data_IF_697607389206
#
_entry.id   IF_697607389206
#
_cell.length_a   1.000
_cell.length_b   1.000
_cell.length_c   1.000
_cell.angle_alpha   90.00
_cell.angle_beta   90.00
_cell.angle_gamma   90.00
#
_symmetry.space_group_name_H-M   'P 1'
#
loop_
_entity.id
_entity.type
_entity.pdbx_description
1 polymer ?
#
# COMPACT_ATOMS: atom_id res chain seq x y z
N UNK A 1 13.31 20.89 16.94
CA UNK A 1 11.78 20.23 17.32
C UNK A 1 11.16 19.36 16.35
N UNK A 2 10.91 18.39 16.94
CA UNK A 2 11.02 16.94 16.00
C UNK A 2 9.63 16.59 16.15
N UNK A 3 9.20 16.66 14.91
CA UNK A 3 7.77 15.60 14.54
C UNK A 3 7.67 14.19 14.37
N UNK A 4 6.87 13.99 15.40
CA UNK A 4 6.65 12.35 15.17
C UNK A 4 5.80 12.35 13.99
N UNK A 5 6.45 10.70 13.58
CA UNK A 5 6.05 10.57 12.12
C UNK A 5 4.49 10.11 12.66
N UNK A 6 3.53 10.64 11.66
CA UNK A 6 2.21 9.94 11.64
C UNK A 6 2.13 8.92 10.83
N UNK A 7 2.24 7.70 10.77
CA UNK A 7 1.52 6.76 10.39
C UNK A 7 -0.14 7.15 10.15
N UNK A 8 -0.50 7.58 9.20
CA UNK A 8 -1.92 7.85 8.87
C UNK A 8 -2.00 6.95 7.37
N UNK A 9 -2.53 5.41 7.78
CA UNK A 9 -2.79 4.97 6.65
C UNK A 9 -4.52 4.75 7.31
N UNK A 10 -5.43 5.33 7.45
CA UNK A 10 -6.79 4.59 7.40
C UNK A 10 -7.19 4.25 6.19
N UNK A 11 -8.20 2.96 6.40
CA UNK A 11 -8.27 2.65 5.10
C UNK A 11 -9.31 3.12 4.80
N UNK A 12 -9.99 3.64 3.66
CA UNK A 12 -11.35 4.18 3.54
C UNK A 12 -11.95 3.12 2.36
N UNK A 13 -13.16 2.59 2.66
CA UNK A 13 -13.86 2.29 1.29
C UNK A 13 -14.22 2.75 0.18
N UNK A 14 -13.84 2.91 -0.84
CA UNK A 14 -14.66 3.03 -1.88
C UNK A 14 -16.31 3.42 -1.60
N UNK A 15 -17.27 4.70 -1.70
CA UNK A 15 -18.31 4.46 -2.39
C UNK A 15 -18.56 5.72 -2.92
N UNK A 16 -19.01 5.00 -3.86
CA UNK A 16 -19.49 6.10 -5.43
C UNK A 16 -20.65 6.50 -4.98
N UNK A 17 -21.68 7.98 -5.04
CA UNK A 17 -22.67 8.05 -5.56
C UNK A 17 -22.88 9.50 -5.59
N UNK A 18 -23.27 10.30 -6.94
CA UNK A 18 -22.89 11.40 -7.06
C UNK A 18 -24.57 11.45 -6.97
N UNK A 19 -25.36 12.64 -6.13
CA UNK A 19 -26.66 12.84 -6.04
C UNK A 19 -26.69 14.37 -6.59
N UNK A 20 -26.82 15.07 -7.68
CA UNK A 20 -27.58 16.38 -8.12
C UNK A 20 -27.78 16.21 -7.65
N UNK A 21 -28.44 17.89 -6.18
CA UNK A 21 -29.80 18.73 -6.00
C UNK A 21 -29.88 20.08 -6.67
N UNK A 22 -30.67 19.79 -7.91
CA UNK A 22 -31.95 21.21 -8.56
C UNK A 22 -32.35 21.96 -7.22
N UNK A 23 -31.89 23.32 -7.27
CA UNK A 23 -32.45 24.10 -6.58
C UNK A 23 -32.95 25.42 -7.78
N UNK A 24 -34.36 25.18 -7.55
CA UNK A 24 -34.99 26.22 -8.16
C UNK A 24 -35.18 27.46 -7.75
N UNK A 25 -35.36 28.84 -8.16
CA UNK A 25 -35.23 30.00 -8.05
C UNK A 25 -36.91 30.80 -8.57
N UNK A 26 -37.55 31.32 -7.81
CA UNK A 26 -38.69 32.24 -8.29
C UNK A 26 -38.15 33.27 -8.48
N UNK A 27 -39.10 33.68 -10.06
CA UNK A 27 -39.30 34.74 -10.80
C UNK A 27 -39.67 35.82 -10.07
N UNK A 28 -39.07 37.06 -10.37
CA UNK A 28 -40.10 38.67 -10.13
C UNK A 28 -39.57 39.08 -11.38
N UNK A 29 -40.89 39.56 -12.02
CA UNK A 29 -41.21 40.76 -12.80
C UNK A 29 -40.80 41.83 -12.65
N UNK A 30 -40.24 42.88 -13.47
CA UNK A 30 -40.48 44.56 -13.38
C UNK A 30 -40.20 45.26 -14.41
N UNK A 31 -41.03 45.56 -14.95
CA UNK A 31 -40.67 46.58 -16.32
C UNK A 31 -40.26 46.98 -17.19
N UNK A 32 -40.57 47.31 -18.30
CA UNK A 32 -40.12 48.03 -19.89
C UNK A 32 -40.05 49.21 -19.73
N UNK A 33 -38.72 49.90 -19.86
CA UNK A 33 -38.70 51.33 -19.69
C UNK A 33 -37.39 50.96 -20.93
N UNK A 34 -37.80 51.92 -22.52
CA UNK A 34 -36.89 52.03 -23.52
C UNK A 34 -36.60 53.66 -22.93
N UNK A 35 -35.03 54.01 -23.01
CA UNK A 35 -34.61 54.90 -24.00
C UNK A 35 -33.08 55.20 -24.00
N UNK A 36 -32.64 55.62 -25.33
CA UNK A 36 -31.49 56.38 -25.74
C UNK A 36 -29.81 55.67 -25.19
N UNK A 37 -29.37 55.10 -26.33
CA UNK A 37 -28.00 54.53 -27.16
C UNK A 37 -27.17 56.07 -27.02
N UNK A 38 -26.20 56.31 -25.91
CA UNK A 38 -24.87 56.76 -26.14
C UNK A 38 -23.85 56.00 -26.68
N UNK A 39 -23.85 55.46 -28.35
CA UNK A 39 -22.45 54.85 -28.48
C UNK A 39 -20.86 55.81 -27.48
N UNK A 40 -20.69 54.73 -26.65
CA UNK A 40 -19.50 54.76 -26.44
C UNK A 40 -18.46 54.00 -27.24
N UNK A 41 -17.25 54.54 -27.34
CA UNK A 41 -16.35 53.55 -27.82
C UNK A 41 -16.20 52.52 -27.04
N UNK A 42 -16.83 51.33 -27.15
CA UNK A 42 -16.21 50.44 -25.97
C UNK A 42 -14.55 50.16 -25.93
N UNK A 43 -13.60 51.11 -24.89
CA UNK A 43 -12.35 49.93 -24.97
C UNK A 43 -12.58 48.62 -24.45
N UNK A 44 -12.41 47.77 -24.76
CA UNK A 44 -12.54 46.19 -24.93
C UNK A 44 -11.58 46.13 -23.57
N UNK A 45 -12.10 45.54 -22.46
CA UNK A 45 -11.07 45.27 -21.28
C UNK A 45 -10.22 44.50 -22.11
N UNK A 46 -8.84 44.65 -21.67
CA UNK A 46 -7.82 43.64 -22.12
C UNK A 46 -8.01 41.94 -21.50
N UNK A 47 -8.89 41.28 -22.42
CA UNK A 47 -9.17 39.53 -21.81
C UNK A 47 -8.09 39.11 -21.93
N UNK A 48 -6.90 39.63 -22.33
CA UNK A 48 -5.55 38.75 -21.43
C UNK A 48 -5.02 39.09 -20.28
N UNK A 49 -5.78 39.99 -19.17
CA UNK A 49 -5.20 40.50 -17.88
C UNK A 49 -5.89 38.96 -16.80
N UNK A 50 -6.73 38.58 -16.91
CA UNK A 50 -7.68 37.66 -16.21
C UNK A 50 -7.16 36.38 -16.35
N UNK A 51 -6.55 35.84 -17.63
CA UNK A 51 -5.86 34.54 -17.56
C UNK A 51 -4.19 34.59 -16.76
N UNK A 52 -3.82 35.56 -17.48
CA UNK A 52 -2.52 35.89 -16.97
C UNK A 52 -2.67 35.88 -15.18
N UNK A 53 -3.11 36.53 -14.51
CA UNK A 53 -3.12 36.55 -13.03
C UNK A 53 -3.57 34.69 -12.80
N UNK A 54 -5.07 34.21 -14.02
CA UNK A 54 -5.06 32.92 -13.34
C UNK A 54 -3.54 32.11 -13.23
N UNK A 55 -2.86 32.25 -14.16
CA UNK A 55 -1.78 31.36 -14.78
C UNK A 55 -0.90 31.25 -13.68
N UNK A 56 -0.38 32.59 -13.45
CA UNK A 56 0.49 32.80 -12.40
C UNK A 56 -0.09 32.44 -10.96
N UNK A 57 -1.17 32.08 -10.80
CA UNK A 57 -1.76 32.07 -9.50
C UNK A 57 -1.85 30.06 -9.55
N UNK A 58 -1.88 29.63 -10.43
CA UNK A 58 -1.97 28.02 -10.77
C UNK A 58 -0.36 27.96 -10.40
N UNK A 59 0.78 28.68 -11.07
CA UNK A 59 1.99 28.19 -11.31
C UNK A 59 2.91 28.37 -9.83
N UNK A 60 2.10 29.82 -9.45
CA UNK A 60 2.55 29.88 -7.89
C UNK A 60 2.24 28.95 -6.68
N UNK A 61 1.31 27.97 -6.75
CA UNK A 61 0.63 26.76 -6.63
C UNK A 61 1.50 25.77 -6.50
N UNK A 62 1.63 25.53 -7.83
CA UNK A 62 2.40 24.22 -8.29
C UNK A 62 3.44 24.08 -8.25
N UNK A 63 4.39 25.44 -8.17
CA UNK A 63 5.84 25.55 -7.72
C UNK A 63 5.79 25.56 -5.66
N UNK A 64 4.94 26.10 -5.14
CA UNK A 64 4.67 25.55 -3.64
C UNK A 64 4.64 23.89 -3.46
N UNK A 65 3.77 23.22 -4.22
CA UNK A 65 4.03 21.84 -4.33
C UNK A 65 5.02 21.23 -4.07
N UNK A 66 5.68 21.40 -6.02
CA UNK A 66 6.89 21.05 -6.28
C UNK A 66 8.11 21.02 -5.02
N UNK A 67 8.50 22.39 -4.55
CA UNK A 67 9.44 22.62 -3.25
C UNK A 67 8.91 21.97 -1.69
N UNK A 68 7.48 21.39 -1.55
CA UNK A 68 7.47 20.86 -0.56
C UNK A 68 7.38 19.22 -0.95
N UNK A 69 7.31 18.75 -1.85
CA UNK A 69 7.67 17.22 -2.23
C UNK A 69 9.06 17.18 -2.41
N UNK A 70 9.99 17.92 -2.96
CA UNK A 70 11.46 18.22 -2.54
C UNK A 70 12.10 17.78 -1.50
N UNK A 71 11.46 19.01 -0.46
CA UNK A 71 11.90 19.19 0.61
C UNK A 71 11.30 17.75 1.37
N UNK A 72 10.18 16.87 0.89
CA UNK A 72 10.29 15.67 1.75
C UNK A 72 10.69 14.73 1.30
N UNK A 73 11.35 14.39 0.01
CA UNK A 73 12.27 13.68 -0.74
C UNK A 73 13.58 13.93 -0.11
N UNK A 74 13.89 15.01 0.18
CA UNK A 74 15.11 14.93 0.50
C UNK A 74 15.62 14.43 2.20
N UNK A 75 14.43 15.29 3.07
CA UNK A 75 14.46 14.91 4.32
C UNK A 75 14.45 13.14 4.51
N UNK A 76 13.84 12.68 3.74
CA UNK A 76 13.36 10.86 4.16
C UNK A 76 14.83 10.07 3.43
N UNK A 77 15.55 10.58 2.57
CA UNK A 77 16.72 10.08 1.93
C UNK A 77 17.93 10.28 3.18
N UNK A 78 17.94 11.74 3.52
CA UNK A 78 18.89 12.21 4.62
C UNK A 78 18.29 11.49 6.03
N UNK A 79 17.67 10.88 6.36
CA UNK A 79 17.01 10.38 7.72
C UNK A 79 17.36 8.79 7.73
N UNK A 80 16.33 8.44 5.77
CA UNK A 80 16.33 6.81 6.27
C UNK A 80 17.00 6.48 4.97
N UNK A 81 18.35 6.37 5.05
CA UNK A 81 18.96 6.10 3.92
C UNK A 81 18.60 4.67 3.61
N UNK A 82 18.32 4.02 2.16
CA UNK A 82 17.70 2.64 1.61
C UNK A 82 18.82 1.63 1.90
N UNK A 83 18.57 0.52 2.50
CA UNK A 83 19.68 -0.19 2.23
C UNK A 83 19.63 -1.10 0.73
N UNK A 84 20.73 -1.88 0.90
CA UNK A 84 20.81 -2.66 -0.42
C UNK A 84 19.47 -3.64 -0.59
N UNK A 85 19.03 -3.46 -1.78
CA UNK A 85 17.98 -4.58 -1.62
C UNK A 85 18.58 -6.19 -2.17
N UNK A 86 17.93 -6.97 -0.74
CA UNK A 86 18.66 -8.43 -0.63
C UNK A 86 17.93 -9.03 -1.53
N UNK A 87 18.53 -10.12 -2.62
CA UNK A 87 18.48 -10.98 -3.26
C UNK A 87 17.92 -12.39 -2.94
N UNK A 88 18.41 -12.61 -1.27
CA UNK A 88 18.78 -14.06 -1.20
C UNK A 88 18.43 -14.18 -0.10
N UNK A 89 17.47 -15.15 0.66
CA UNK A 89 17.09 -15.35 2.14
C UNK A 89 17.81 -16.61 2.37
N UNK A 90 18.87 -16.80 3.03
CA UNK A 90 19.32 -18.58 3.13
C UNK A 90 19.20 -18.99 1.70
N UNK A 91 18.40 -20.11 1.75
CA UNK A 91 18.07 -20.74 0.53
C UNK A 91 16.79 -20.72 -0.65
N UNK A 92 16.14 -19.56 0.06
CA UNK A 92 15.55 -18.41 -0.89
C UNK A 92 15.88 -17.59 -2.09
N UNK A 93 16.07 -17.51 -2.92
CA UNK A 93 15.37 -16.44 -3.79
C UNK A 93 14.48 -15.42 -3.61
N UNK A 94 14.92 -13.94 -3.97
CA UNK A 94 14.47 -12.94 -3.40
C UNK A 94 13.74 -12.13 -4.60
N UNK A 95 12.44 -12.09 -4.74
CA UNK A 95 11.67 -11.18 -6.20
C UNK A 95 11.21 -9.98 -5.71
N UNK A 96 11.52 -8.70 -5.63
CA UNK A 96 10.97 -7.71 -5.78
C UNK A 96 10.97 -6.68 -6.73
N UNK A 97 9.41 -6.58 -7.26
CA UNK A 97 9.25 -5.61 -8.44
C UNK A 97 8.90 -4.08 -7.94
N UNK A 98 9.22 -3.20 -8.43
CA UNK A 98 9.08 -1.74 -8.02
C UNK A 98 7.82 -1.20 -8.46
N UNK A 99 7.07 -1.19 -6.98
CA UNK A 99 5.42 -0.57 -7.26
C UNK A 99 4.28 -1.75 -6.96
N UNK A 100 4.56 -3.03 -6.81
CA UNK A 100 4.36 -3.76 -5.82
C UNK A 100 4.18 -3.88 -4.85
N UNK A 101 2.92 -3.92 -3.76
CA UNK A 101 3.38 -3.79 -2.58
C UNK A 101 3.10 -5.44 -2.17
N UNK A 102 4.12 -6.07 -2.74
CA UNK A 102 4.31 -7.55 -2.20
C UNK A 102 5.47 -8.00 -2.72
N UNK A 103 6.29 -9.01 -2.17
CA UNK A 103 7.61 -9.70 -2.75
C UNK A 103 7.19 -11.37 -3.07
N UNK A 104 7.90 -11.73 -3.83
CA UNK A 104 8.10 -13.36 -3.91
C UNK A 104 9.03 -14.09 -3.48
N UNK A 105 9.47 -15.31 -3.14
CA UNK A 105 10.08 -15.59 -2.50
C UNK A 105 10.50 -17.46 -2.94
N UNK A 106 11.30 -17.42 -3.75
CA UNK A 106 11.14 -19.03 -4.44
C UNK A 106 12.13 -19.84 -4.08
N UNK A 107 12.36 -21.19 -3.60
CA UNK A 107 13.59 -22.06 -3.64
C UNK A 107 12.71 -23.48 -4.03
N UNK A 108 13.82 -24.13 -4.37
CA UNK A 108 13.43 -25.76 -4.54
C UNK A 108 13.54 -26.37 -3.34
N UNK A 109 12.53 -27.43 -2.53
CA UNK A 109 13.10 -28.18 -1.32
C UNK A 109 13.27 -30.12 -2.23
N UNK A 110 14.19 -30.06 -1.63
CA UNK A 110 14.80 -31.76 -2.36
C UNK A 110 14.39 -31.39 -3.77
N UNK A 111 14.25 -32.89 -4.28
CA UNK A 111 14.39 -32.78 -5.18
C UNK A 111 12.87 -32.76 -6.25
N UNK A 112 11.66 -32.42 -5.17
CA UNK A 112 9.71 -33.11 -5.72
C UNK A 112 9.00 -32.02 -4.81
N UNK A 113 9.85 -30.69 -4.10
CA UNK A 113 8.64 -29.84 -4.03
C UNK A 113 9.38 -28.20 -4.12
N UNK A 114 8.49 -27.79 -5.16
CA UNK A 114 8.81 -26.04 -5.19
C UNK A 114 8.02 -25.36 -4.05
N UNK A 115 8.55 -24.56 -3.99
CA UNK A 115 8.45 -23.76 -2.71
C UNK A 115 8.14 -22.05 -3.35
N UNK A 116 6.51 -21.80 -3.14
CA UNK A 116 7.01 -20.08 -3.71
C UNK A 116 6.02 -19.03 -2.51
N UNK A 117 6.33 -18.54 -2.45
CA UNK A 117 5.99 -17.60 -0.87
C UNK A 117 5.81 -16.15 -1.35
N UNK A 118 4.60 -15.44 -1.11
CA UNK A 118 3.94 -14.25 -1.44
C UNK A 118 3.81 -13.58 -0.21
N UNK A 119 4.66 -12.27 -0.11
CA UNK A 119 4.43 -11.82 1.09
C UNK A 119 3.91 -10.11 0.79
N UNK A 120 3.13 -9.84 1.59
CA UNK A 120 2.50 -8.13 1.55
C UNK A 120 3.75 -7.09 2.02
N UNK A 121 3.66 -6.42 1.96
CA UNK A 121 4.26 -5.07 2.74
C UNK A 121 3.11 -5.14 4.02
N UNK A 122 3.55 -4.11 5.06
CA UNK A 122 2.58 -3.90 6.26
C UNK A 122 0.90 -3.59 5.64
N UNK A 123 0.43 -4.57 6.01
CA UNK A 123 -1.28 -4.45 6.04
C UNK A 123 -1.73 -4.19 7.11
N UNK A 124 -1.58 -4.24 8.73
CA UNK A 124 -2.47 -4.70 9.62
C UNK A 124 -1.08 -4.24 10.90
N UNK A 125 -1.79 -3.81 11.63
CA UNK A 125 -1.20 -3.34 13.28
C UNK A 125 -2.06 -3.69 14.38
N UNK A 126 -1.52 -4.11 15.37
CA UNK A 126 -1.78 -4.34 16.64
C UNK A 126 -0.97 -3.27 17.93
N UNK A 127 -1.53 -3.25 18.85
CA UNK A 127 -1.19 -2.54 20.22
C UNK A 127 0.54 -3.46 20.65
N UNK A 128 1.35 -2.81 20.61
CA UNK A 128 2.76 -3.59 21.38
C UNK A 128 2.24 -3.90 22.51
N UNK A 129 2.67 -5.87 22.91
CA UNK A 129 2.68 -6.08 24.41
C UNK A 129 3.05 -5.04 25.86
N UNK A 130 4.02 -4.60 25.16
CA UNK A 130 4.45 -3.77 26.25
C UNK A 130 4.27 -2.33 26.08
N UNK A 131 3.46 -1.73 25.75
CA UNK A 131 3.24 -0.09 25.81
C UNK A 131 3.15 -0.10 27.14
N UNK A 132 4.18 -0.05 28.55
CA UNK A 132 3.25 0.75 29.51
C UNK A 132 3.32 2.16 29.37
N UNK A 133 2.23 2.90 28.95
CA UNK A 133 2.22 4.12 28.49
C UNK A 133 3.18 5.31 29.29
N UNK A 134 4.04 5.27 28.69
CA UNK A 134 4.90 6.99 29.19
C UNK A 134 3.93 7.94 28.33
N UNK A 135 3.56 9.02 29.05
CA UNK A 135 2.81 9.76 27.91
C UNK A 135 3.83 10.80 27.62
N UNK A 136 3.58 10.50 26.21
CA UNK A 136 4.71 11.46 25.27
C UNK A 136 5.37 10.75 24.22
N UNK A 137 5.42 9.50 24.51
CA UNK A 137 5.77 8.57 23.03
C UNK A 137 4.71 7.53 22.26
N UNK A 138 4.43 7.94 21.26
CA UNK A 138 3.68 6.79 20.25
C UNK A 138 3.38 5.64 20.68
N UNK A 139 2.27 5.35 20.84
CA UNK A 139 1.70 3.64 21.36
C UNK A 139 2.98 2.93 20.06
N UNK A 140 3.49 2.21 21.12
CA UNK A 140 4.28 1.03 20.22
C UNK A 140 3.30 0.26 19.55
N UNK A 141 3.25 -0.05 18.31
CA UNK A 141 2.57 -1.01 17.75
C UNK A 141 3.14 -2.05 16.83
N UNK A 142 3.27 -3.04 17.03
CA UNK A 142 3.31 -4.24 15.99
C UNK A 142 2.79 -4.94 14.71
N UNK A 143 3.58 -4.22 13.78
CA UNK A 143 2.89 -4.60 12.62
C UNK A 143 2.88 -6.02 11.83
N UNK A 144 1.76 -6.31 11.25
CA UNK A 144 1.60 -7.35 10.52
C UNK A 144 1.67 -7.55 9.00
N UNK A 145 2.22 -8.56 8.72
CA UNK A 145 2.50 -8.83 7.13
C UNK A 145 1.38 -10.28 7.06
N UNK A 146 0.81 -10.39 6.20
CA UNK A 146 -0.03 -11.60 4.96
C UNK A 146 1.27 -12.14 4.77
N UNK A 147 1.36 -13.22 4.78
CA UNK A 147 2.37 -14.46 4.16
C UNK A 147 0.99 -15.35 3.65
N UNK A 148 1.29 -15.59 1.99
CA UNK A 148 0.84 -16.24 1.63
C UNK A 148 1.62 -17.75 1.30
N UNK A 149 2.01 -18.90 1.60
CA UNK A 149 2.94 -20.19 1.19
C UNK A 149 2.66 -20.86 0.41
N UNK A 150 3.00 -21.45 -0.97
CA UNK A 150 2.52 -22.28 -1.77
C UNK A 150 3.53 -23.64 -1.86
N UNK A 151 2.94 -24.49 -1.47
CA UNK A 151 4.35 -25.82 -1.74
C UNK A 151 3.36 -27.08 -3.02
N UNK A 152 4.60 -26.69 -4.04
CA UNK A 152 3.92 -27.67 -5.23
C UNK A 152 5.15 -29.01 -5.17
N UNK A 153 3.83 -29.84 -5.43
CA UNK A 153 4.47 -31.36 -5.14
C UNK A 153 4.44 -31.88 -6.38
N UNK A 154 5.87 -32.01 -7.64
CA UNK A 154 5.60 -32.27 -8.46
C UNK A 154 5.06 -33.66 -9.14
N UNK A 155 5.03 -34.56 -7.92
CA UNK A 155 4.00 -35.50 -7.95
C UNK A 155 2.40 -35.26 -7.39
N UNK A 156 1.27 -35.39 -8.30
CA UNK A 156 0.03 -34.96 -7.47
C UNK A 156 -0.83 -33.77 -8.05
N UNK A 157 0.04 -33.00 -8.65
CA UNK A 157 -0.54 -31.49 -9.17
C UNK A 157 -1.07 -30.72 -8.51
N UNK A 158 -1.30 -31.12 -7.18
CA UNK A 158 -1.94 -30.41 -6.11
C UNK A 158 -0.44 -29.03 -5.15
N UNK A 159 -1.51 -28.42 -5.39
CA UNK A 159 -0.58 -26.90 -4.70
C UNK A 159 -1.18 -27.32 -3.05
N UNK A 160 -0.38 -26.82 -2.09
CA UNK A 160 -0.40 -26.75 -0.27
C UNK A 160 -0.50 -25.27 -0.36
N UNK A 161 -1.38 -24.59 0.02
CA UNK A 161 -1.52 -23.12 0.45
C UNK A 161 -1.96 -22.98 2.02
N UNK A 162 -0.76 -22.63 2.50
CA UNK A 162 -0.85 -22.14 3.88
C UNK A 162 -0.68 -20.30 3.92
N UNK A 163 -1.94 -19.48 4.29
CA UNK A 163 -2.09 -18.38 4.86
C UNK A 163 -1.53 -18.30 6.10
N UNK A 164 -0.51 -17.68 6.11
CA UNK A 164 0.10 -16.81 7.84
C UNK A 164 -0.30 -15.76 8.01
N UNK A 165 0.12 -15.15 9.27
CA UNK A 165 0.41 -13.88 9.69
C UNK A 165 1.98 -13.76 9.98
N UNK A 166 2.71 -12.72 9.99
CA UNK A 166 4.22 -12.45 10.09
C UNK A 166 3.92 -11.61 10.91
N UNK A 167 4.55 -11.67 12.32
CA UNK A 167 4.84 -10.72 13.86
C UNK A 167 6.14 -10.34 13.15
N UNK A 168 6.65 -9.10 13.78
CA UNK A 168 8.19 -8.82 14.02
C UNK A 168 8.82 -10.21 14.65
N UNK A 169 8.34 -10.96 15.14
CA UNK A 169 9.65 -12.05 15.63
C UNK A 169 8.15 -13.56 16.11
N UNK A 170 7.31 -13.58 14.97
CA UNK A 170 6.72 -14.54 15.30
C UNK A 170 5.73 -15.35 13.57
N UNK A 171 5.42 -16.06 13.73
CA UNK A 171 5.11 -16.54 12.19
C UNK A 171 3.29 -17.57 12.66
N UNK A 172 2.28 -16.97 12.44
CA UNK A 172 1.25 -17.51 13.10
C UNK A 172 0.48 -18.32 11.55
N UNK A 173 -0.21 -19.42 11.92
CA UNK A 173 -1.13 -20.05 10.47
C UNK A 173 -2.40 -19.70 10.95
N UNK A 174 -3.19 -19.08 9.69
CA UNK A 174 -4.23 -18.67 9.71
C UNK A 174 -5.04 -19.58 9.12
N UNK A 175 -4.67 -20.70 8.17
CA UNK A 175 -5.22 -21.03 6.95
C UNK A 175 -5.06 -22.07 6.41
N UNK A 176 -5.31 -23.14 6.04
CA UNK A 176 -4.71 -24.08 5.23
C UNK A 176 -5.65 -24.65 4.01
N UNK A 177 -5.59 -24.65 2.79
CA UNK A 177 -6.47 -24.81 1.71
C UNK A 177 -5.56 -26.36 0.56
N UNK A 178 -6.06 -26.81 -0.09
CA UNK A 178 -5.35 -27.36 -1.23
C UNK A 178 -6.22 -26.89 -2.69
N UNK A 179 -5.61 -26.47 -3.38
CA UNK A 179 -5.15 -25.88 -4.95
C UNK A 179 -5.16 -26.78 -5.78
N UNK A 180 -6.18 -27.11 -6.92
CA UNK A 180 -5.96 -28.06 -8.04
C UNK A 180 -5.85 -27.37 -8.99
N UNK A 181 -4.72 -27.42 -10.14
CA UNK A 181 -4.53 -26.50 -11.36
C UNK A 181 -5.43 -27.09 -12.30
N UNK A 182 -6.19 -28.12 -12.32
CA UNK A 182 -7.12 -28.30 -13.41
C UNK A 182 -8.45 -28.30 -12.36
N UNK A 183 -9.47 -27.97 -13.25
CA UNK A 183 -11.02 -27.94 -12.81
C UNK A 183 -11.40 -27.41 -11.31
N UNK A 184 -11.54 -26.50 -11.22
CA UNK A 184 -11.61 -25.55 -9.78
C UNK A 184 -13.30 -25.85 -10.05
N UNK A 185 -13.99 -26.53 -9.26
CA UNK A 185 -15.15 -26.07 -8.71
C UNK A 185 -15.27 -24.81 -8.59
N UNK A 186 -16.90 -23.94 -8.45
CA UNK A 186 -16.60 -22.97 -8.74
C UNK A 186 -16.73 -22.19 -7.33
N UNK A 187 -16.67 -23.54 -6.48
CA UNK A 187 -16.72 -23.17 -5.22
C UNK A 187 -15.65 -24.62 -4.15
N UNK A 188 -14.47 -24.60 -4.61
CA UNK A 188 -13.64 -25.61 -3.75
C UNK A 188 -13.28 -25.60 -2.35
N UNK A 189 -13.99 -26.13 -1.57
CA UNK A 189 -13.59 -26.86 -0.26
C UNK A 189 -12.70 -26.03 0.32
N UNK A 190 -12.04 -24.89 1.24
CA UNK A 190 -11.21 -24.25 1.36
C UNK A 190 -11.09 -24.51 2.84
N UNK A 191 -11.26 -25.58 3.64
CA UNK A 191 -10.73 -26.36 4.69
C UNK A 191 -11.66 -25.34 5.82
N UNK A 192 -11.38 -26.16 6.82
CA UNK A 192 -12.05 -25.38 8.52
C UNK A 192 -10.94 -24.88 8.22
N UNK A 193 -11.11 -23.79 9.91
CA UNK A 193 -10.45 -22.54 10.23
C UNK A 193 -9.05 -23.55 11.40
N UNK A 194 -7.96 -22.88 11.33
CA UNK A 194 -6.86 -24.04 11.72
C UNK A 194 -6.85 -23.71 13.25
N UNK A 195 -7.21 -23.01 14.05
CA UNK A 195 -7.77 -23.08 15.05
C UNK A 195 -9.00 -24.26 15.88
N UNK A 196 -9.46 -24.86 15.08
CA UNK A 196 -10.87 -25.92 14.86
C UNK A 196 -10.30 -27.44 14.83
N UNK A 197 -9.01 -27.37 13.91
CA UNK A 197 -7.71 -28.38 14.12
C UNK A 197 -7.27 -29.20 15.29
N UNK A 198 -6.71 -30.57 15.32
CA UNK A 198 -6.12 -31.28 16.66
C UNK A 198 -4.80 -30.53 16.85
N UNK A 199 -4.39 -30.47 18.42
CA UNK A 199 -3.38 -29.70 18.46
C UNK A 199 -2.26 -30.24 18.22
N UNK A 200 -1.74 -31.57 17.99
CA UNK A 200 -0.99 -31.84 17.67
C UNK A 200 -0.47 -31.85 16.41
N UNK A 201 -1.93 -31.98 15.63
CA UNK A 201 -2.08 -31.87 14.16
C UNK A 201 -1.66 -30.17 13.65
N UNK A 202 -1.60 -29.15 14.61
CA UNK A 202 -1.47 -27.74 14.57
C UNK A 202 0.09 -27.61 14.61
N UNK A 203 0.52 -28.39 16.14
CA UNK A 203 2.15 -28.55 16.37
C UNK A 203 2.75 -28.71 14.62
N UNK A 204 2.06 -29.87 14.37
CA UNK A 204 3.45 -30.98 13.79
C UNK A 204 3.32 -30.00 12.03
N UNK A 205 2.10 -29.22 11.99
CA UNK A 205 1.84 -28.30 10.68
C UNK A 205 3.18 -26.77 11.18
N UNK A 206 3.32 -26.53 12.26
CA UNK A 206 4.20 -25.47 12.45
C UNK A 206 5.28 -25.95 11.88
N UNK A 207 5.88 -27.48 12.61
CA UNK A 207 7.28 -28.14 12.53
C UNK A 207 7.35 -28.82 11.00
N UNK A 208 6.51 -28.62 10.55
CA UNK A 208 6.79 -28.67 8.98
C UNK A 208 6.84 -27.50 7.87
N UNK A 209 6.25 -26.35 8.63
CA UNK A 209 6.98 -25.30 8.32
C UNK A 209 8.37 -24.88 8.43
N UNK A 210 8.90 -25.29 9.62
CA UNK A 210 9.88 -24.54 10.24
C UNK A 210 11.19 -25.33 9.75
N UNK A 211 11.22 -26.85 9.38
CA UNK A 211 11.60 -27.62 8.00
C UNK A 211 12.42 -27.00 7.01
N UNK A 212 11.13 -26.24 6.54
CA UNK A 212 11.13 -25.21 5.01
C UNK A 212 11.84 -24.30 5.68
N UNK A 213 12.57 -23.98 6.40
CA UNK A 213 13.39 -22.69 6.61
C UNK A 213 11.99 -21.30 6.98
N UNK A 214 10.88 -21.38 7.47
CA UNK A 214 9.91 -20.52 7.50
C UNK A 214 9.37 -20.78 8.85
N UNK A 215 10.13 -19.99 9.95
CA UNK A 215 10.57 -19.91 11.64
C UNK A 215 10.69 -18.03 11.47
N UNK A 216 11.11 -18.49 12.86
CA UNK A 216 10.90 -16.57 13.41
C UNK A 216 11.86 -16.27 12.73
N UNK A 217 13.13 -16.56 12.09
CA UNK A 217 14.15 -15.82 11.53
C UNK A 217 14.06 -15.28 10.30
N UNK A 218 12.34 -16.41 9.60
CA UNK A 218 11.63 -15.60 8.26
C UNK A 218 11.19 -14.54 8.60
N UNK A 219 10.29 -14.26 9.86
CA UNK A 219 9.50 -13.18 10.40
C UNK A 219 10.69 -12.11 10.57
N UNK A 220 11.98 -12.21 11.22
CA UNK A 220 12.57 -11.10 11.32
C UNK A 220 13.13 -10.62 10.00
N UNK A 221 13.33 -11.40 9.35
CA UNK A 221 13.84 -10.83 8.05
C UNK A 221 12.83 -10.04 6.99
N UNK A 222 11.59 -10.90 6.75
CA UNK A 222 10.67 -10.17 6.06
C UNK A 222 10.11 -9.07 6.65
N UNK A 223 10.39 -8.49 8.00
CA UNK A 223 9.82 -7.26 8.69
C UNK A 223 10.92 -6.28 8.52
N UNK A 224 12.30 -6.36 8.38
CA UNK A 224 13.37 -5.96 7.88
C UNK A 224 13.57 -5.54 5.84
N UNK A 225 12.97 -6.51 5.28
CA UNK A 225 13.30 -6.15 4.28
C UNK A 225 11.73 -5.39 3.86
N UNK A 226 10.34 -5.57 4.66
CA UNK A 226 9.35 -4.34 4.21
C UNK A 226 9.41 -3.14 4.77
N UNK A 227 10.09 -3.10 6.05
CA UNK A 227 10.68 -1.85 6.27
C UNK A 227 11.67 -1.31 5.24
N UNK A 228 12.45 -1.65 4.32
CA UNK A 228 13.26 -0.93 3.33
C UNK A 228 12.65 -0.96 2.19
N UNK A 229 11.54 -2.10 1.73
CA UNK A 229 10.86 -1.50 0.55
C UNK A 229 10.20 -0.36 0.93
N UNK A 230 8.99 -0.05 1.92
CA UNK A 230 8.34 0.95 1.88
C UNK A 230 8.99 2.42 1.75
N UNK A 231 9.80 2.59 2.19
CA UNK A 231 10.77 3.12 2.48
C UNK A 231 11.06 3.63 1.05
N UNK A 232 11.35 2.67 -0.24
CA UNK A 232 12.22 3.26 -1.38
C UNK A 232 10.35 3.11 -2.41
N UNK A 233 9.96 2.75 -1.70
CA UNK A 233 8.22 2.74 -2.47
C UNK A 233 7.92 4.34 -2.03
N UNK A 234 7.82 4.56 -1.06
CA UNK A 234 7.49 6.07 -0.80
C UNK A 234 8.10 6.92 -1.57
N UNK A 235 9.48 6.83 -1.58
CA UNK A 235 10.20 7.67 -2.04
C UNK A 235 10.03 7.43 -3.87
N UNK A 236 9.73 6.35 -4.38
CA UNK A 236 9.62 6.48 -5.62
C UNK A 236 8.11 6.49 -6.00
N UNK A 237 6.44 6.76 -5.15
CA UNK A 237 5.48 7.37 -5.27
C UNK A 237 6.19 8.82 -5.05
N UNK A 238 6.67 8.68 -4.02
CA UNK A 238 6.66 11.02 -4.24
C UNK A 238 7.13 11.58 -5.63
N UNK A 239 8.55 10.75 -6.06
CA UNK A 239 9.09 11.38 -7.31
C UNK A 239 8.41 10.99 -8.66
N UNK A 240 7.19 10.06 -8.52
CA UNK A 240 6.55 10.41 -9.51
C UNK A 240 5.28 11.45 -9.63
N UNK A 241 4.98 11.55 -8.11
CA UNK A 241 3.78 12.80 -8.14
C UNK A 241 4.53 14.15 -8.69
N UNK A 242 5.87 14.06 -7.57
CA UNK A 242 6.31 15.69 -8.35
C UNK A 242 6.63 15.65 -9.96
N UNK A 243 6.52 14.25 -10.67
CA UNK A 243 7.48 14.42 -12.11
C UNK A 243 5.72 14.34 -12.72
N UNK A 244 4.50 13.83 -12.48
CA UNK A 244 3.43 14.30 -12.84
C UNK A 244 2.69 15.72 -12.75
N UNK A 245 3.49 16.02 -11.49
CA UNK A 245 3.05 17.90 -11.03
C UNK A 245 3.99 18.75 -12.67
N UNK A 246 5.01 18.14 -12.61
CA UNK A 246 5.86 18.60 -13.59
C UNK A 246 5.53 18.95 -15.13
N UNK A 247 5.38 17.82 -15.48
CA UNK A 247 4.48 17.82 -16.73
C UNK A 247 3.36 19.15 -16.63
N UNK A 248 3.32 19.93 -17.84
CA UNK A 248 2.51 20.37 -18.75
C UNK A 248 1.89 19.96 -19.52
N UNK A 249 0.56 20.01 -19.01
CA UNK A 249 -0.48 19.38 -20.52
C UNK A 249 -0.42 20.69 -21.16
N UNK A 250 -0.03 20.08 -23.06
CA UNK A 250 -0.09 20.96 -24.03
C UNK A 250 -1.23 21.01 -24.67
#
# INVERSE_FOLDING_TARGET
>A
MARPIRSLRKSFPFSSSSKILIQKTPTLHLAHEKQVSLISPSLQPPQCRRTYISEMRRSAFEGNILRLLRNEIQYELDHSPATQQVTKFKLFTVDNQPGEQWISLKRNFGEKEDIKIEATMFDGSVPAPNSKGVAGLGKDVQLHITICVNIFKKEGGNVLEIMCSAWPDSIEINKLSIRKPEKVPAQPYVGPEFKELDDELQDSLYEFLEARSMNNDFAIFLHEYMKNKDKTEFIRWMRTVKSFIEKKVE
#
